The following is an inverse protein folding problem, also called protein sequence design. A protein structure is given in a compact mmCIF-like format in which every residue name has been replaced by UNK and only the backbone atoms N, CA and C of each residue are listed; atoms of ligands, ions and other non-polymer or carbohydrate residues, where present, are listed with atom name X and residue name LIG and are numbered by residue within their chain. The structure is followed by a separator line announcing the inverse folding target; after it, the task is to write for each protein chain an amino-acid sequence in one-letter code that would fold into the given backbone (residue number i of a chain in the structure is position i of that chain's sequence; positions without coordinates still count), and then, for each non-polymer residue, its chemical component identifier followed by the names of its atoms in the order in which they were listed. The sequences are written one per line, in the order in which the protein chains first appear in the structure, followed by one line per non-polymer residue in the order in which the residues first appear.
data_IF_310244880874
#
_entry.id   IF_310244880874
#
_cell.length_a   1.000
_cell.length_b   1.000
_cell.length_c   1.000
_cell.angle_alpha   90.00
_cell.angle_beta   90.00
_cell.angle_gamma   90.00
#
_symmetry.space_group_name_H-M   'P 1'
#
loop_
_entity.id
_entity.type
_entity.pdbx_description
1 polymer ?
#
# COMPACT_ATOMS: atom_id res chain seq x y z
N UNK A 1 -24.55 19.61 -24.56
CA UNK A 1 -23.11 19.44 -23.94
C UNK A 1 -22.85 18.61 -23.48
N UNK A 2 -21.96 17.33 -23.99
CA UNK A 2 -21.68 16.09 -23.22
C UNK A 2 -21.11 16.15 -21.87
N UNK A 3 -21.51 16.01 -21.04
CA UNK A 3 -20.46 15.66 -19.71
C UNK A 3 -19.71 14.31 -20.26
N UNK A 4 -18.63 13.92 -20.29
CA UNK A 4 -17.58 12.73 -20.43
C UNK A 4 -17.07 12.39 -19.33
N UNK A 5 -17.75 11.97 -18.17
CA UNK A 5 -16.93 11.83 -16.82
C UNK A 5 -16.07 10.70 -17.44
N UNK A 6 -14.56 11.01 -16.86
CA UNK A 6 -13.51 9.97 -17.09
C UNK A 6 -13.25 8.98 -15.82
N UNK A 7 -13.79 7.83 -15.77
CA UNK A 7 -13.23 7.05 -14.78
C UNK A 7 -12.26 6.32 -15.41
N UNK A 8 -10.91 6.31 -15.19
CA UNK A 8 -10.19 6.10 -15.27
C UNK A 8 -9.71 4.80 -14.27
N UNK A 9 -9.93 3.53 -15.31
CA UNK A 9 -9.85 2.18 -14.73
C UNK A 9 -8.31 1.98 -14.45
N UNK A 10 -7.49 1.67 -13.64
CA UNK A 10 -6.02 1.55 -13.88
C UNK A 10 -6.52 -0.17 -13.71
N UNK A 11 -7.10 -0.34 -14.75
CA UNK A 11 -7.07 -2.06 -14.95
C UNK A 11 -5.45 -2.57 -15.35
N UNK A 12 -4.65 -3.59 -14.59
CA UNK A 12 -3.44 -3.91 -15.24
C UNK A 12 -3.68 -5.38 -15.94
N UNK A 13 -4.46 -5.03 -17.11
CA UNK A 13 -4.66 -6.32 -17.88
C UNK A 13 -3.48 -6.90 -18.18
N UNK A 14 -3.12 -7.94 -17.33
CA UNK A 14 -2.40 -8.94 -18.25
C UNK A 14 -2.88 -10.11 -18.96
N UNK A 15 -3.54 -10.21 -19.64
CA UNK A 15 -4.27 -10.85 -20.69
C UNK A 15 -3.04 -12.16 -21.02
N UNK A 16 -2.92 -13.01 -20.27
CA UNK A 16 -2.25 -14.20 -20.49
C UNK A 16 -2.88 -15.09 -21.28
N UNK A 17 -2.94 -14.60 -22.80
CA UNK A 17 -4.10 -15.58 -23.61
C UNK A 17 -2.97 -16.35 -24.67
N UNK A 18 -3.23 -17.66 -24.76
CA UNK A 18 -2.84 -18.14 -26.26
C UNK A 18 -3.52 -19.48 -26.23
N UNK A 19 -4.61 -20.06 -26.84
CA UNK A 19 -5.08 -21.22 -27.26
C UNK A 19 -5.20 -22.24 -26.60
N UNK A 20 -6.51 -22.38 -26.50
CA UNK A 20 -7.65 -23.52 -27.02
C UNK A 20 -7.00 -24.86 -25.67
N UNK A 21 -5.82 -25.11 -25.00
CA UNK A 21 -5.63 -25.83 -24.29
C UNK A 21 -5.25 -25.46 -22.57
N UNK A 22 -6.14 -25.54 -21.91
CA UNK A 22 -6.38 -25.39 -20.58
C UNK A 22 -5.02 -24.43 -19.88
N UNK A 23 -5.47 -23.61 -19.30
CA UNK A 23 -4.62 -22.29 -18.99
C UNK A 23 -5.26 -21.79 -17.38
N UNK A 24 -4.14 -20.91 -17.13
CA UNK A 24 -4.64 -20.03 -15.96
C UNK A 24 -5.32 -18.79 -16.26
N UNK A 25 -6.61 -18.43 -15.64
CA UNK A 25 -6.70 -16.88 -16.24
C UNK A 25 -7.10 -16.36 -15.12
N UNK A 26 -6.55 -14.65 -14.80
CA UNK A 26 -6.35 -14.16 -13.70
C UNK A 26 -6.67 -12.40 -13.22
N UNK A 27 -7.58 -12.14 -13.04
CA UNK A 27 -7.89 -10.77 -13.16
C UNK A 27 -8.28 -10.37 -11.83
N UNK A 28 -7.41 -8.90 -11.35
CA UNK A 28 -7.01 -8.01 -10.36
C UNK A 28 -6.86 -7.20 -10.33
N UNK A 29 -8.07 -6.48 -9.46
CA UNK A 29 -8.33 -4.41 -9.84
C UNK A 29 -8.33 -4.48 -8.13
N UNK A 30 -7.90 -2.92 -8.28
CA UNK A 30 -7.70 -2.14 -7.14
C UNK A 30 -8.42 -1.10 -6.81
N UNK A 31 -9.47 -1.22 -5.61
CA UNK A 31 -9.96 0.29 -5.57
C UNK A 31 -9.51 1.44 -6.16
N UNK A 32 -7.97 1.40 -6.02
CA UNK A 32 -6.67 2.54 -6.15
C UNK A 32 -5.50 1.91 -6.23
N UNK A 33 -4.57 2.54 -6.47
CA UNK A 33 -3.03 2.71 -6.54
C UNK A 33 -2.10 3.66 -5.68
N UNK A 34 -2.70 4.49 -4.76
CA UNK A 34 -1.88 5.30 -3.90
C UNK A 34 -2.87 4.71 -2.37
N UNK A 35 -2.28 4.97 -1.49
CA UNK A 35 -2.74 4.70 -0.26
C UNK A 35 -2.47 5.61 1.15
N UNK A 36 -2.78 5.27 2.01
CA UNK A 36 -1.32 6.03 3.29
C UNK A 36 -2.44 5.22 4.39
N UNK A 37 -1.19 4.95 5.48
CA UNK A 37 -1.15 4.08 6.76
C UNK A 37 -2.79 4.93 7.55
N UNK A 38 -3.15 3.75 7.64
CA UNK A 38 -4.46 3.53 8.09
C UNK A 38 -6.18 3.36 6.91
N UNK A 39 -5.40 3.54 6.17
CA UNK A 39 -6.27 3.30 4.78
C UNK A 39 -6.82 1.48 4.39
N UNK A 40 -7.71 1.48 3.62
CA UNK A 40 -7.95 -0.54 2.96
C UNK A 40 -7.69 -0.47 1.59
N UNK A 41 -6.71 -1.12 1.37
CA UNK A 41 -6.19 -1.87 0.09
C UNK A 41 -7.81 -2.86 -0.20
N UNK A 42 -8.72 -2.04 -1.21
CA UNK A 42 -9.50 -3.04 -1.66
C UNK A 42 -9.66 -3.79 -2.86
N UNK A 43 -9.45 -5.19 -2.67
CA UNK A 43 -8.97 -5.67 -3.69
C UNK A 43 -10.49 -6.81 -4.27
N UNK A 44 -10.54 -6.79 -5.54
CA UNK A 44 -11.24 -7.71 -6.48
C UNK A 44 -10.70 -8.49 -7.46
N UNK A 45 -10.80 -9.54 -7.36
CA UNK A 45 -10.05 -10.31 -8.23
C UNK A 45 -10.79 -11.66 -8.80
N UNK A 46 -10.76 -12.22 -9.84
CA UNK A 46 -10.91 -13.51 -10.30
C UNK A 46 -10.02 -14.45 -10.63
N UNK A 47 -10.34 -15.77 -10.38
CA UNK A 47 -9.47 -16.57 -10.30
C UNK A 47 -9.66 -17.92 -11.03
N UNK A 48 -10.00 -18.30 -12.61
CA UNK A 48 -10.00 -19.41 -13.34
C UNK A 48 -8.84 -20.24 -13.60
N UNK A 49 -9.34 -21.69 -13.03
CA UNK A 49 -8.02 -22.03 -13.08
C UNK A 49 -8.55 -23.34 -14.22
N UNK A 50 -8.17 -23.39 -15.36
CA UNK A 50 -8.42 -23.94 -16.53
C UNK A 50 -7.21 -24.77 -16.94
N UNK A 51 -6.57 -24.86 -15.93
CA UNK A 51 -5.22 -25.88 -16.21
C UNK A 51 -5.90 -27.17 -15.56
N UNK A 52 -4.59 -28.23 -15.54
CA UNK A 52 -4.30 -29.41 -15.60
C UNK A 52 -4.29 -29.84 -13.78
N UNK A 53 -3.97 -28.68 -13.29
CA UNK A 53 -3.58 -28.66 -11.80
C UNK A 53 -4.13 -27.91 -10.51
N UNK A 54 -4.62 -28.35 -10.09
CA UNK A 54 -5.06 -27.95 -8.84
C UNK A 54 -4.28 -26.57 -8.25
N UNK A 55 -5.11 -25.70 -7.93
CA UNK A 55 -4.28 -24.59 -7.16
C UNK A 55 -4.32 -24.85 -5.61
N UNK A 56 -3.68 -24.71 -5.02
CA UNK A 56 -3.77 -25.04 -3.78
C UNK A 56 -3.83 -23.67 -2.57
N UNK A 57 -3.65 -22.74 -2.83
CA UNK A 57 -4.07 -21.69 -2.60
C UNK A 57 -3.94 -20.29 -3.02
N UNK A 58 -4.69 -19.02 -3.06
CA UNK A 58 -4.60 -17.98 -3.96
C UNK A 58 -4.28 -16.87 -2.29
N UNK A 59 -2.88 -16.25 -2.74
CA UNK A 59 -3.16 -14.77 -1.26
C UNK A 59 -2.71 -13.51 -2.04
N UNK A 60 -2.83 -12.53 -1.55
CA UNK A 60 -2.87 -11.07 -1.28
C UNK A 60 -2.27 -10.62 0.12
N UNK A 61 -0.57 -9.85 -0.11
CA UNK A 61 -0.09 -9.35 0.83
C UNK A 61 0.49 -7.97 0.18
N UNK A 62 0.97 -7.15 1.08
CA UNK A 62 1.75 -5.65 0.49
C UNK A 62 3.55 -6.27 0.78
N UNK A 63 4.36 -6.02 -0.37
CA UNK A 63 5.40 -6.30 -0.40
C UNK A 63 6.61 -4.89 -0.25
N UNK A 64 6.87 -4.76 1.10
CA UNK A 64 8.12 -3.38 1.19
C UNK A 64 9.78 -3.87 0.49
N UNK A 65 10.12 -3.40 -0.76
CA UNK A 65 11.08 -3.02 -0.84
C UNK A 65 11.95 -1.86 -0.80
N UNK A 66 12.73 -2.55 0.25
CA UNK A 66 14.03 -1.61 0.85
C UNK A 66 15.52 -1.86 0.10
N UNK A 67 15.86 -0.93 -0.79
CA UNK A 67 17.32 -0.85 -1.57
C UNK A 67 18.09 0.50 -0.98
N UNK A 68 19.20 0.31 -0.69
CA UNK A 68 19.99 1.71 -0.86
C UNK A 68 20.76 1.81 -1.84
N UNK A 69 21.50 2.86 -1.99
CA UNK A 69 22.67 3.48 -3.01
C UNK A 69 23.54 4.38 -2.97
N UNK A 70 25.12 3.47 -3.02
CA UNK A 70 26.12 3.97 -2.42
C UNK A 70 26.91 4.32 -3.95
N UNK A 71 27.24 5.87 -3.90
CA UNK A 71 28.64 6.17 -4.66
C UNK A 71 27.98 5.42 -6.14
N UNK A 72 26.66 5.32 -7.20
CA UNK A 72 26.57 5.10 -8.59
C UNK A 72 26.74 4.09 -8.61
N UNK A 73 27.12 3.05 -7.62
CA UNK A 73 26.67 1.51 -8.06
C UNK A 73 24.99 1.07 -7.29
N UNK A 74 24.36 0.83 -8.12
CA UNK A 74 22.86 0.28 -8.41
C UNK A 74 21.92 -0.50 -7.14
N UNK A 75 21.06 -0.12 -6.29
CA UNK A 75 20.03 -0.77 -5.35
C UNK A 75 20.98 -2.24 -4.92
N UNK A 76 21.53 -2.38 -4.06
CA UNK A 76 21.23 -3.48 -3.02
C UNK A 76 19.73 -3.19 -2.41
N UNK A 77 18.58 -4.20 -3.04
CA UNK A 77 17.82 -4.62 -2.08
C UNK A 77 18.07 -5.54 -1.03
N UNK A 78 18.30 -4.85 0.38
CA UNK A 78 18.53 -5.63 1.51
C UNK A 78 17.16 -6.16 1.93
N UNK A 79 15.92 -5.45 1.77
CA UNK A 79 14.59 -6.40 2.53
C UNK A 79 13.52 -6.38 1.77
N UNK A 80 13.06 -7.47 1.51
CA UNK A 80 11.97 -7.62 1.11
C UNK A 80 11.05 -8.17 2.54
N UNK A 81 9.96 -7.43 2.87
CA UNK A 81 9.27 -7.19 4.11
C UNK A 81 7.81 -7.58 3.40
N UNK A 82 6.91 -9.13 3.65
CA UNK A 82 5.78 -8.93 3.71
C UNK A 82 4.82 -8.90 4.73
N UNK A 83 3.86 -7.65 4.80
CA UNK A 83 3.24 -6.80 5.80
C UNK A 83 1.59 -7.30 5.01
N UNK A 84 1.23 -7.73 6.34
CA UNK A 84 -0.01 -8.50 6.34
C UNK A 84 -0.61 -9.62 5.14
N UNK A 85 -1.47 -10.94 5.08
CA UNK A 85 -1.95 -11.37 4.58
C UNK A 85 -3.32 -11.69 4.35
N UNK A 86 -3.84 -11.80 3.15
CA UNK A 86 -4.99 -12.38 3.09
C UNK A 86 -5.07 -13.66 2.38
N UNK A 87 -5.10 -14.53 2.45
CA UNK A 87 -5.23 -16.20 1.51
C UNK A 87 -6.92 -16.67 1.59
N UNK A 88 -6.63 -17.59 0.26
CA UNK A 88 -7.73 -17.94 -0.16
C UNK A 88 -7.88 -19.51 -0.39
N UNK A 89 -8.85 -20.36 0.03
CA UNK A 89 -8.74 -21.39 -0.12
C UNK A 89 -8.19 -22.13 -1.76
N UNK A 90 -8.04 -23.67 -1.70
CA UNK A 90 -7.60 -24.17 -2.94
C UNK A 90 -8.61 -23.72 -3.56
N UNK A 91 -8.78 -24.03 -5.32
CA UNK A 91 -9.43 -23.81 -6.25
C UNK A 91 -8.97 -25.13 -6.99
N UNK A 92 -10.42 -26.09 -7.43
CA UNK A 92 -9.70 -27.27 -8.40
C UNK A 92 -9.84 -27.42 -9.50
N UNK A 93 -9.62 -27.75 -10.57
CA UNK A 93 -9.23 -27.72 -12.40
C UNK A 93 -10.66 -27.61 -12.66
N UNK A 94 -10.97 -26.13 -13.40
CA UNK A 94 -12.07 -25.85 -13.97
C UNK A 94 -12.73 -25.25 -13.15
N UNK A 95 -12.78 -24.88 -11.82
CA UNK A 95 -12.97 -23.79 -11.22
C UNK A 95 -12.58 -22.39 -11.05
N UNK A 96 -13.59 -21.83 -10.83
CA UNK A 96 -13.46 -20.10 -10.73
C UNK A 96 -13.33 -19.28 -9.08
N UNK A 97 -12.47 -18.94 -8.61
CA UNK A 97 -12.92 -18.26 -7.32
C UNK A 97 -12.70 -16.68 -7.71
N UNK A 98 -13.75 -16.22 -6.67
CA UNK A 98 -13.73 -15.03 -6.85
C UNK A 98 -13.27 -14.09 -5.53
N UNK A 99 -12.78 -12.85 -5.64
CA UNK A 99 -12.37 -12.16 -4.63
C UNK A 99 -12.93 -10.68 -4.52
N UNK A 100 -14.27 -10.94 -3.59
CA UNK A 100 -15.09 -9.37 -3.46
C UNK A 100 -15.04 -8.88 -2.64
N UNK A 101 -14.14 -7.53 -3.03
CA UNK A 101 -13.79 -6.16 -2.46
C UNK A 101 -12.81 -6.75 -0.61
N UNK A 102 -12.12 -7.84 -1.07
CA UNK A 102 -11.30 -8.29 -0.20
C UNK A 102 -10.41 -7.22 1.16
N UNK A 103 -10.50 -6.87 1.88
CA UNK A 103 -9.69 -5.49 2.37
C UNK A 103 -8.14 -6.02 3.31
N UNK A 104 -7.22 -5.43 2.79
CA UNK A 104 -6.16 -4.81 3.05
C UNK A 104 -5.52 -3.60 4.07
N UNK A 105 -5.61 -3.64 5.20
CA UNK A 105 -5.30 -2.65 6.18
C UNK A 105 -3.92 -2.32 5.68
N UNK A 106 -3.52 -0.94 5.65
CA UNK A 106 -2.38 -0.50 5.50
C UNK A 106 -1.66 0.12 7.01
N UNK A 107 -0.62 -0.86 7.80
CA UNK A 107 -0.11 -0.51 8.58
C UNK A 107 0.71 1.11 8.75
N UNK A 108 1.13 1.22 9.88
CA UNK A 108 2.16 2.29 9.52
C UNK A 108 3.90 1.69 9.13
N UNK A 109 4.03 3.07 7.93
CA UNK A 109 4.90 2.20 6.91
C UNK A 109 5.65 3.51 6.05
N UNK A 110 6.88 3.92 5.95
CA UNK A 110 7.55 4.60 5.28
C UNK A 110 6.62 4.66 4.23
N UNK A 111 6.55 6.34 3.52
CA UNK A 111 5.97 6.68 2.28
C UNK A 111 7.14 6.49 1.50
N UNK A 112 6.19 6.25 -0.16
CA UNK A 112 7.05 5.92 -1.38
C UNK A 112 7.73 6.97 -1.63
N UNK A 113 8.96 6.48 -1.68
CA UNK A 113 10.01 7.66 -2.17
C UNK A 113 10.24 8.87 -1.47
N UNK A 114 11.19 9.00 -0.91
CA UNK A 114 11.42 10.12 -0.22
C UNK A 114 12.19 11.24 -0.45
N UNK A 115 11.14 12.41 -0.57
CA UNK A 115 11.26 13.62 -1.75
C UNK A 115 13.15 14.24 -1.46
N UNK A 116 14.02 13.74 -0.84
CA UNK A 116 14.84 14.62 -0.27
C UNK A 116 16.17 13.19 0.13
N UNK A 117 15.62 11.86 -0.27
CA UNK A 117 16.73 10.78 0.35
C UNK A 117 17.50 10.26 -1.32
N UNK A 118 18.21 10.65 -1.52
CA UNK A 118 18.97 9.87 -2.95
C UNK A 118 19.73 8.06 -1.96
N UNK A 119 20.38 8.06 -0.90
CA UNK A 119 20.31 7.11 -0.20
C UNK A 119 19.30 5.77 -0.50
N UNK A 120 18.36 6.09 0.15
CA UNK A 120 17.29 4.99 0.39
C UNK A 120 16.03 5.21 -0.68
N UNK A 121 15.59 4.21 -0.83
CA UNK A 121 14.56 3.43 -2.01
C UNK A 121 13.98 3.02 -1.33
N UNK A 122 12.27 3.54 -1.41
CA UNK A 122 11.01 2.55 -0.66
C UNK A 122 10.16 2.60 -1.84
N UNK A 123 9.91 0.81 -2.17
CA UNK A 123 8.55 0.87 -3.09
C UNK A 123 7.83 -0.16 -2.39
N UNK A 124 6.65 -0.03 -2.89
CA UNK A 124 5.93 -0.92 -2.69
C UNK A 124 4.80 -1.49 -3.55
N UNK A 125 4.53 -3.06 -3.61
CA UNK A 125 4.07 -4.12 -4.39
C UNK A 125 2.79 -4.51 -3.81
N UNK A 126 2.01 -4.49 -4.30
CA UNK A 126 0.46 -5.80 -3.94
C UNK A 126 1.46 -6.88 -4.55
N UNK A 127 1.15 -7.36 -3.83
CA UNK A 127 1.74 -9.51 -4.34
C UNK A 127 0.36 -10.20 -4.17
N UNK A 128 0.23 -10.47 -5.24
CA UNK A 128 -1.29 -11.53 -5.93
C UNK A 128 -0.05 -12.73 -5.90
N UNK A 129 0.18 -14.07 -4.85
CA UNK A 129 0.80 -15.31 -5.14
C UNK A 129 -0.73 -16.35 -5.43
N UNK A 130 -0.67 -16.59 -6.32
CA UNK A 130 -1.19 -18.48 -6.68
C UNK A 130 0.00 -19.54 -6.47
N UNK A 131 -0.59 -20.34 -5.85
CA UNK A 131 0.48 -21.47 -5.13
C UNK A 131 -0.38 -22.34 -5.67
N UNK A 132 0.23 -23.44 -7.02
CA UNK A 132 0.22 -24.53 -7.56
C UNK A 132 0.97 -26.06 -6.35
N UNK A 133 -0.43 -27.03 -6.67
CA UNK A 133 0.14 -27.88 -6.49
C UNK A 133 1.71 -28.49 -7.19
N UNK A 134 2.71 -29.08 -6.72
CA UNK A 134 3.47 -29.93 -7.08
C UNK A 134 4.76 -29.03 -8.62
N UNK A 135 4.01 -27.72 -8.23
CA UNK A 135 5.11 -26.65 -9.29
C UNK A 135 5.31 -25.68 -8.78
N UNK A 136 5.57 -24.61 -9.39
CA UNK A 136 5.82 -23.09 -8.46
C UNK A 136 5.30 -22.40 -8.99
N UNK A 137 4.82 -21.60 -7.67
CA UNK A 137 3.60 -20.63 -7.94
C UNK A 137 4.00 -19.32 -9.34
N UNK A 138 2.50 -19.26 -9.17
CA UNK A 138 2.88 -17.47 -10.07
C UNK A 138 2.53 -16.53 -9.79
N UNK A 139 3.31 -15.30 -9.87
CA UNK A 139 3.16 -14.65 -9.05
C UNK A 139 2.49 -12.95 -9.73
N UNK A 140 2.15 -12.24 -9.91
CA UNK A 140 1.37 -10.86 -10.05
C UNK A 140 2.10 -10.12 -9.27
N UNK A 141 2.50 -9.34 -9.85
CA UNK A 141 2.95 -7.91 -8.70
C UNK A 141 2.07 -6.31 -9.23
N UNK A 142 1.75 -5.93 -8.71
CA UNK A 142 0.86 -4.47 -8.78
C UNK A 142 1.40 -3.39 -7.98
N UNK A 143 1.75 -2.69 -8.31
CA UNK A 143 2.98 -1.35 -7.60
C UNK A 143 1.47 -0.76 -7.09
N UNK A 144 2.11 -0.19 -5.95
CA UNK A 144 1.40 0.86 -5.38
C UNK A 144 2.04 2.03 -4.66
N UNK A 145 1.61 3.15 -4.37
CA UNK A 145 1.98 3.94 -3.52
C UNK A 145 1.38 4.49 -1.96
N UNK A 146 2.39 4.62 -1.29
CA UNK A 146 1.85 5.30 0.21
C UNK A 146 2.63 6.17 0.48
N UNK A 147 1.13 7.31 0.82
CA UNK A 147 1.42 8.46 0.78
C UNK A 147 1.52 9.14 2.55
N UNK A 148 1.57 9.84 2.66
CA UNK A 148 1.58 10.59 3.53
C UNK A 148 0.56 11.93 4.30
N UNK A 149 -0.62 11.68 3.34
CA UNK A 149 -1.57 13.04 3.19
C UNK A 149 -2.89 12.26 2.40
N UNK A 150 -4.08 11.74 3.27
CA UNK A 150 -5.16 10.81 3.12
C UNK A 150 -5.45 12.33 1.81
N UNK A 151 -6.36 11.64 1.02
CA UNK A 151 -7.03 12.45 -0.19
C UNK A 151 -8.51 12.75 0.59
N UNK A 152 -8.68 14.18 0.69
CA UNK A 152 -9.42 14.57 1.11
C UNK A 152 -10.98 13.91 -0.34
N UNK A 153 -12.19 13.83 0.57
CA UNK A 153 -13.39 13.14 -0.45
C UNK A 153 -13.96 14.64 -0.43
N UNK A 154 -14.15 14.84 -1.93
CA UNK A 154 -14.34 15.93 -2.48
C UNK A 154 -15.13 16.94 -1.74
N UNK A 155 -14.64 18.12 -1.41
CA UNK A 155 -15.66 18.81 -0.54
C UNK A 155 -15.63 19.93 -2.12
N UNK A 156 -17.38 19.65 -2.57
CA UNK A 156 -17.43 20.36 -3.31
C UNK A 156 -17.52 21.96 -2.60
N UNK A 157 -16.21 22.59 -2.81
CA UNK A 157 -15.98 24.18 -2.98
C UNK A 157 -17.48 24.62 -3.84
N UNK A 158 -18.17 25.05 -3.16
CA UNK A 158 -19.43 25.78 -4.12
C UNK A 158 -18.80 27.26 -2.76
N UNK A 159 -18.01 27.98 -3.61
CA UNK A 159 -17.37 29.13 -3.82
C UNK A 159 -18.40 29.89 -4.04
N UNK A 160 -19.34 30.07 -2.95
CA UNK A 160 -20.39 31.56 -2.49
C UNK A 160 -19.01 32.41 -2.86
N UNK A 161 -18.62 33.72 -3.84
CA UNK A 161 -17.91 34.61 -3.57
C UNK A 161 -18.68 35.28 -1.96
N UNK A 162 -18.06 35.86 -1.14
CA UNK A 162 -18.14 36.41 0.32
C UNK A 162 -18.78 37.67 -0.33
N UNK A 163 -19.20 38.90 -0.94
CA UNK A 163 -19.48 40.14 -0.75
C UNK A 163 -19.22 40.82 0.60
N UNK A 164 -17.86 41.74 0.39
CA UNK A 164 -16.72 42.39 1.60
C UNK A 164 -17.78 42.86 2.44
N UNK A 165 -17.89 42.66 3.57
CA UNK A 165 -18.15 43.60 4.79
C UNK A 165 -16.34 44.21 5.31
N UNK A 166 -16.79 45.20 5.55
CA UNK A 166 -15.79 46.39 6.61
C UNK A 166 -15.04 46.36 7.21
N UNK A 167 -13.99 46.46 7.37
CA UNK A 167 -12.84 46.69 8.77
C UNK A 167 -12.27 45.96 9.34
N UNK A 168 -10.92 45.36 8.91
CA UNK A 168 -10.00 44.08 9.06
C UNK A 168 -9.26 44.61 10.59
N UNK A 169 -9.63 43.14 10.97
CA UNK A 169 -8.79 42.79 11.85
C UNK A 169 -8.01 41.41 11.81
N UNK A 170 -6.78 41.47 12.25
CA UNK A 170 -5.92 40.54 11.50
C UNK A 170 -6.40 39.17 12.70
N UNK A 171 -7.67 38.64 12.43
CA UNK A 171 -7.61 37.73 13.26
C UNK A 171 -7.15 36.35 12.70
N UNK A 172 -6.29 35.35 12.32
CA UNK A 172 -5.79 34.49 11.68
C UNK A 172 -7.38 33.67 11.39
N UNK A 173 -7.34 33.37 10.47
CA UNK A 173 -8.30 32.04 9.47
C UNK A 173 -7.94 30.60 10.24
N UNK A 174 -9.35 30.29 11.21
CA UNK A 174 -9.55 29.22 11.65
C UNK A 174 -8.82 28.18 10.95
N UNK A 175 -7.54 27.49 11.01
CA UNK A 175 -7.13 26.27 9.72
C UNK A 175 -7.20 24.93 10.57
N UNK A 176 -8.21 24.81 11.32
CA UNK A 176 -8.17 23.75 11.73
C UNK A 176 -9.78 23.65 11.15
N UNK A 177 -10.49 24.06 10.06
CA UNK A 177 -11.58 23.69 9.14
C UNK A 177 -10.54 22.78 7.86
N UNK A 178 -9.32 23.47 7.91
CA UNK A 178 -9.03 23.13 6.50
C UNK A 178 -7.90 21.49 6.52
N UNK A 179 -7.39 21.92 7.76
CA UNK A 179 -6.55 20.51 8.60
C UNK A 179 -7.11 19.92 9.35
N UNK A 180 -8.00 18.93 8.91
CA UNK A 180 -8.40 17.53 10.11
C UNK A 180 -7.94 17.32 11.44
N UNK A 181 -8.10 16.80 12.53
CA UNK A 181 -7.16 16.56 13.58
C UNK A 181 -6.12 15.43 12.98
N UNK A 182 -4.86 16.13 13.60
CA UNK A 182 -3.37 15.81 13.31
C UNK A 182 -3.63 13.97 13.38
N UNK A 183 -2.97 13.46 12.72
CA UNK A 183 -2.26 11.73 12.47
C UNK A 183 -2.22 11.64 14.31
N UNK A 184 -2.28 10.10 14.33
CA UNK A 184 -1.60 9.08 15.10
C UNK A 184 -0.44 8.76 14.56
N UNK A 185 0.57 8.58 15.33
CA UNK A 185 2.19 7.82 15.17
C UNK A 185 1.99 6.27 15.68
N UNK A 186 2.33 5.40 15.15
CA UNK A 186 2.24 3.62 14.96
C UNK A 186 3.62 3.51 14.89
N UNK A 187 4.36 2.55 15.44
CA UNK A 187 5.63 1.86 15.18
C UNK A 187 5.62 1.17 13.50
N UNK A 188 6.51 1.91 12.54
CA UNK A 188 6.67 0.97 11.79
C UNK A 188 6.51 -0.50 11.45
N UNK A 189 5.86 -1.04 10.66
CA UNK A 189 6.03 -2.63 10.12
C UNK A 189 7.31 -2.67 9.83
N UNK A 190 8.01 -3.98 9.80
CA UNK A 190 9.00 -4.55 8.81
C UNK A 190 10.11 -4.02 8.71
N UNK A 191 10.91 -3.16 9.70
CA UNK A 191 11.82 -2.62 9.68
C UNK A 191 12.48 -3.29 11.13
N UNK A 192 13.90 -3.61 10.79
CA UNK A 192 14.51 -3.84 12.02
C UNK A 192 15.12 -2.81 12.98
N UNK A 193 15.53 -3.10 14.40
CA UNK A 193 15.39 -2.34 15.19
C UNK A 193 17.23 -2.03 14.94
N UNK A 194 17.29 -0.33 15.18
CA UNK A 194 18.32 -0.25 14.66
C UNK A 194 19.12 -0.17 16.18
N UNK A 195 20.37 -0.94 16.53
CA UNK A 195 20.86 -0.88 17.47
C UNK A 195 22.42 -0.14 17.08
N UNK A 196 21.94 1.13 18.52
CA UNK A 196 23.21 2.33 18.60
C UNK A 196 24.55 1.81 19.70
N UNK A 197 24.33 0.32 19.89
CA UNK A 197 25.21 0.32 21.51
C UNK A 197 26.98 0.33 20.82
N UNK A 198 27.21 1.07 21.11
CA UNK A 198 28.59 0.51 21.22
C UNK A 198 29.33 -0.51 22.03
N UNK A 199 30.18 -1.56 20.97
CA UNK A 199 30.47 -2.62 21.60
C UNK A 199 31.51 -2.79 22.80
N UNK A 200 32.24 -1.52 23.11
CA UNK A 200 33.04 -1.49 23.90
C UNK A 200 32.89 -0.77 25.62
N UNK A 201 31.61 -0.48 25.38
CA UNK A 201 30.45 -0.34 26.88
C UNK A 201 29.68 -1.41 27.40
N UNK A 202 30.42 -2.27 27.97
CA UNK A 202 29.69 -3.80 28.26
C UNK A 202 29.80 -3.19 30.10
N UNK A 203 30.30 -1.62 30.49
CA UNK A 203 30.21 -1.81 32.08
C UNK A 203 29.05 -0.26 31.96
N UNK A 204 28.10 -0.86 31.99
CA UNK A 204 27.00 0.46 32.79
C UNK A 204 25.75 -0.44 32.30
N UNK A 205 25.15 -0.37 33.53
CA UNK A 205 23.74 -1.00 33.92
C UNK A 205 23.06 0.53 33.56
N UNK A 206 23.14 1.17 31.92
CA UNK A 206 21.96 2.37 31.74
C UNK A 206 20.95 1.40 31.02
N UNK A 207 20.02 1.04 31.61
CA UNK A 207 18.53 0.27 30.96
C UNK A 207 17.64 0.95 30.28
N UNK A 208 18.60 2.04 29.42
CA UNK A 208 18.08 2.71 28.18
C UNK A 208 18.26 2.95 26.97
N UNK A 209 19.21 1.55 26.46
CA UNK A 209 19.46 1.93 25.34
C UNK A 209 18.04 1.84 24.82
N UNK A 210 17.41 2.33 24.59
CA UNK A 210 16.26 2.16 23.66
C UNK A 210 16.25 2.22 22.23
N UNK A 211 16.16 0.64 21.91
CA UNK A 211 16.25 0.49 20.40
C UNK A 211 15.29 0.96 19.29
N UNK A 212 16.02 1.51 18.75
CA UNK A 212 14.92 2.87 18.03
C UNK A 212 14.30 2.55 17.34
N UNK A 213 12.67 2.70 16.86
CA UNK A 213 11.60 2.02 16.27
C UNK A 213 11.41 3.23 15.20
N UNK A 214 10.85 4.08 14.37
CA UNK A 214 10.53 4.97 13.45
C UNK A 214 9.13 4.87 14.03
N UNK A 215 8.64 5.84 14.18
CA UNK A 215 7.06 5.87 14.27
C UNK A 215 6.82 6.87 13.02
N UNK A 216 5.59 6.34 12.50
CA UNK A 216 4.79 6.68 11.04
C UNK A 216 3.57 7.13 11.55
N UNK A 217 3.01 8.52 10.91
CA UNK A 217 1.68 8.88 10.71
C UNK A 217 0.67 8.22 10.61
N UNK A 218 -0.24 7.52 11.24
CA UNK A 218 -1.59 6.29 11.17
C UNK A 218 -2.59 7.57 11.31
N UNK A 219 -3.80 7.13 9.82
CA UNK A 219 -4.80 7.91 10.24
C UNK A 219 -6.08 7.02 10.89
N UNK A 220 -7.17 7.16 11.51
CA UNK A 220 -7.62 6.87 12.03
C UNK A 220 -8.76 5.99 10.91
N UNK A 221 -9.25 5.01 10.52
CA UNK A 221 -9.78 4.28 9.50
C UNK A 221 -10.14 4.70 8.76
N UNK A 222 -9.98 5.53 7.36
CA UNK A 222 -10.69 6.78 6.71
C UNK A 222 -11.63 5.44 6.09
N UNK A 223 -12.91 5.49 5.93
CA UNK A 223 -13.98 4.97 4.85
C UNK A 223 -13.72 5.74 3.87
N UNK A 224 -13.31 5.58 2.73
CA UNK A 224 -13.23 5.73 1.88
C UNK A 224 -14.60 6.04 1.12
N UNK A 225 -15.17 6.87 1.33
CA UNK A 225 -16.55 7.30 1.12
C UNK A 225 -17.47 6.68 -0.19
N UNK A 226 -18.81 5.98 0.45
CA UNK A 226 -19.55 5.22 -0.38
C UNK A 226 -19.89 5.88 -1.87
#
# INVERSE_FOLDING_TARGET
MQSASLNESFGFLRSLFSCASGGLMVTVNLNRGAFVPGERIIISAEVSNYSTRRIRSTEAYLQQNLGYVNKGVVSLYQGISKIGRIEKPAIEIGQVQNWIGEELTVPALPPTNLATCDLIKISYLLTFLINFEGVRSSVLNIPIIIGTVPREPNRETSVEQPSAPDSVVPSAPDIQHILGPPPSYEVCVGMDTADFGDDENSTAEDDNIVNYRPLYPTYPSIISGA
#
